data_IF_089518262538
#
_entry.id   IF_089518262538
#
_cell.length_a   1.000
_cell.length_b   1.000
_cell.length_c   1.000
_cell.angle_alpha   90.00
_cell.angle_beta   90.00
_cell.angle_gamma   90.00
#
_symmetry.space_group_name_H-M   'P 1'
#
loop_
_entity.id
_entity.type
_entity.pdbx_description
1 polymer ?
#
# COMPACT_ATOMS: atom_id res chain seq x y z
N UNK A 1 10.02 43.03 -24.30
CA UNK A 1 9.08 42.25 -23.29
C UNK A 1 9.35 42.56 -22.51
N UNK A 2 7.99 42.17 -21.45
CA UNK A 2 7.50 43.01 -19.89
C UNK A 2 7.76 41.47 -18.96
N UNK A 3 8.64 41.82 -18.11
CA UNK A 3 8.87 39.96 -17.11
C UNK A 3 7.64 39.56 -16.78
N UNK A 4 7.51 38.33 -17.01
CA UNK A 4 6.40 37.23 -16.36
C UNK A 4 6.16 37.38 -14.98
N UNK A 5 5.02 37.86 -14.56
CA UNK A 5 4.82 38.04 -13.38
C UNK A 5 4.50 36.89 -12.70
N UNK A 6 5.42 36.32 -11.86
CA UNK A 6 5.15 35.55 -10.68
C UNK A 6 3.56 35.53 -10.48
N UNK A 7 2.92 34.36 -10.88
CA UNK A 7 1.51 33.73 -10.39
C UNK A 7 1.85 33.41 -9.44
N UNK A 8 1.16 33.79 -7.85
CA UNK A 8 1.11 33.50 -6.90
C UNK A 8 0.16 32.43 -7.07
N UNK A 9 0.66 30.97 -6.12
CA UNK A 9 0.23 29.41 -6.51
C UNK A 9 -1.79 30.02 -5.74
N UNK A 10 -2.71 29.84 -6.11
CA UNK A 10 -3.78 29.83 -5.38
C UNK A 10 -4.00 29.76 -4.05
N UNK A 11 -4.56 29.79 -2.95
CA UNK A 11 -4.54 29.44 -2.24
C UNK A 11 -5.59 28.48 -1.91
N UNK A 12 -6.00 27.07 -1.86
CA UNK A 12 -6.79 26.14 -1.58
C UNK A 12 -6.54 24.98 -2.39
N UNK A 13 -5.82 24.11 -1.68
CA UNK A 13 -5.47 22.71 -2.53
C UNK A 13 -6.54 21.88 -2.67
N UNK A 14 -7.08 21.54 -3.81
CA UNK A 14 -8.63 21.17 -3.61
C UNK A 14 -8.82 19.70 -2.71
N UNK A 15 -9.70 19.69 -2.37
CA UNK A 15 -10.30 18.94 -1.31
C UNK A 15 -10.68 17.30 -2.41
N UNK A 16 -9.10 16.64 -2.67
CA UNK A 16 -8.94 15.94 -3.33
C UNK A 16 -7.61 15.02 -3.13
N UNK A 17 -7.38 13.84 -3.03
CA UNK A 17 -6.19 13.23 -2.57
C UNK A 17 -5.45 13.64 -3.46
N UNK A 18 -3.83 13.75 -3.01
CA UNK A 18 -3.04 14.47 -3.85
C UNK A 18 -2.68 13.10 -5.34
N UNK A 19 -2.15 11.75 -4.82
CA UNK A 19 -2.41 10.89 -5.82
C UNK A 19 -3.66 10.95 -6.98
N UNK A 20 -4.80 11.55 -6.83
CA UNK A 20 -5.56 12.08 -8.20
C UNK A 20 -4.89 13.04 -8.66
N UNK A 21 -4.40 14.00 -7.78
CA UNK A 21 -3.72 14.89 -9.04
C UNK A 21 -2.48 14.30 -9.77
N UNK A 22 -1.86 13.42 -9.11
CA UNK A 22 -0.80 12.87 -9.64
C UNK A 22 -1.15 12.04 -11.10
N UNK A 23 -2.30 11.21 -10.83
CA UNK A 23 -3.11 10.62 -12.21
C UNK A 23 -3.75 11.71 -12.91
N UNK A 24 -3.85 12.89 -12.67
CA UNK A 24 -4.30 13.53 -13.89
C UNK A 24 -3.31 13.86 -14.40
N UNK A 25 -2.32 14.43 -13.90
CA UNK A 25 -1.21 13.96 -14.59
C UNK A 25 -0.56 13.37 -15.41
N UNK A 26 -0.95 11.93 -15.17
CA UNK A 26 -0.39 10.78 -15.97
C UNK A 26 -1.56 10.92 -17.37
N UNK A 27 -2.71 10.87 -17.16
CA UNK A 27 -3.77 11.48 -18.18
C UNK A 27 -3.36 12.50 -19.47
N UNK A 28 -2.64 13.64 -18.78
CA UNK A 28 -2.74 14.65 -19.67
C UNK A 28 -1.54 14.24 -20.36
N UNK A 29 -0.37 13.37 -19.79
CA UNK A 29 0.75 12.82 -20.49
C UNK A 29 0.77 12.10 -21.97
N UNK A 30 -0.70 10.88 -21.50
CA UNK A 30 -0.95 10.16 -22.30
C UNK A 30 -1.40 10.87 -23.88
N UNK A 31 -2.50 11.19 -23.02
CA UNK A 31 -3.14 13.14 -24.42
C UNK A 31 -1.91 13.29 -25.32
N UNK A 32 -1.22 13.83 -24.77
CA UNK A 32 0.14 14.48 -25.05
C UNK A 32 0.99 13.93 -26.12
N UNK A 33 1.18 12.03 -25.72
CA UNK A 33 1.91 10.87 -26.29
C UNK A 33 1.14 10.95 -27.27
N UNK A 34 -0.44 11.26 -27.24
CA UNK A 34 -1.53 10.66 -28.20
C UNK A 34 -1.63 9.07 -27.84
N UNK A 35 -1.28 8.52 -26.87
CA UNK A 35 -1.32 7.26 -26.42
C UNK A 35 -2.95 7.21 -25.99
N UNK A 36 -4.07 6.40 -26.78
CA UNK A 36 -5.06 5.80 -26.52
C UNK A 36 -5.69 5.14 -25.64
N UNK A 37 -4.59 3.80 -25.67
CA UNK A 37 -4.85 2.76 -24.64
C UNK A 37 -3.36 2.25 -24.07
N UNK A 38 -3.65 2.02 -22.92
CA UNK A 38 -2.31 1.26 -22.11
C UNK A 38 -2.12 0.33 -21.16
N UNK A 39 -1.15 -0.26 -20.85
CA UNK A 39 -0.94 -1.32 -20.13
C UNK A 39 -0.76 -0.70 -18.67
N UNK A 40 -1.11 -0.26 -17.51
CA UNK A 40 -0.61 0.39 -16.70
C UNK A 40 0.64 -0.71 -15.80
N UNK A 41 1.39 0.16 -14.51
CA UNK A 41 2.07 -0.46 -13.83
C UNK A 41 2.47 0.95 -13.03
N UNK A 42 2.30 0.23 -12.01
CA UNK A 42 2.53 1.65 -10.74
C UNK A 42 3.07 0.50 -9.97
N UNK A 43 4.76 0.50 -9.18
CA UNK A 43 5.22 0.76 -7.83
C UNK A 43 4.89 1.49 -6.77
N UNK A 44 4.75 0.38 -5.57
CA UNK A 44 4.46 1.73 -4.32
C UNK A 44 3.54 2.69 -4.47
N UNK A 45 4.22 3.90 -4.25
CA UNK A 45 2.99 5.05 -4.70
C UNK A 45 2.26 5.26 -5.59
N UNK A 46 3.89 4.54 -6.95
CA UNK A 46 3.20 4.63 -8.54
C UNK A 46 2.22 3.88 -8.41
N UNK A 47 1.30 2.48 -7.41
CA UNK A 47 0.79 1.82 -7.87
C UNK A 47 -0.80 2.24 -7.37
N UNK A 48 -0.67 3.26 -6.41
CA UNK A 48 -1.71 4.27 -5.85
C UNK A 48 -2.17 5.10 -6.76
N UNK A 49 -1.52 5.41 -7.18
CA UNK A 49 -1.40 6.33 -8.28
C UNK A 49 -2.32 5.91 -10.01
N UNK A 50 -1.59 4.41 -10.07
CA UNK A 50 -2.27 3.87 -10.99
C UNK A 50 -3.56 3.60 -11.08
N UNK A 51 -4.05 2.89 -9.42
CA UNK A 51 -5.39 2.54 -9.66
C UNK A 51 -6.01 4.18 -9.42
N UNK A 52 -5.70 5.30 -9.71
CA UNK A 52 -6.78 6.52 -9.44
C UNK A 52 -6.54 6.72 -11.07
N UNK A 53 -5.68 6.34 -11.86
CA UNK A 53 -5.55 7.09 -13.08
C UNK A 53 -6.90 5.74 -13.51
N UNK A 54 -6.13 4.56 -13.58
CA UNK A 54 -7.25 3.83 -13.85
C UNK A 54 -8.59 3.40 -13.61
N UNK A 55 -8.90 3.75 -11.95
CA UNK A 55 -10.03 4.31 -11.99
C UNK A 55 -11.04 5.63 -12.19
N UNK A 56 -10.49 6.77 -12.82
CA UNK A 56 -10.41 7.97 -13.51
C UNK A 56 -10.58 7.55 -15.05
N UNK A 57 -10.02 6.97 -15.86
CA UNK A 57 -10.25 6.73 -17.14
C UNK A 57 -10.61 5.46 -17.75
N UNK A 58 -11.13 4.63 -17.36
CA UNK A 58 -11.05 3.08 -17.45
C UNK A 58 -11.28 2.26 -19.35
N UNK A 59 -11.72 3.12 -20.00
CA UNK A 59 -11.93 2.64 -20.93
C UNK A 59 -10.45 3.00 -21.96
N UNK A 60 -9.39 3.44 -20.93
CA UNK A 60 -8.15 4.15 -21.55
C UNK A 60 -7.05 2.56 -20.99
N UNK A 61 -7.51 2.06 -20.32
CA UNK A 61 -6.44 1.00 -19.95
C UNK A 61 -6.69 -0.61 -20.10
N UNK A 62 -6.15 -1.43 -20.50
CA UNK A 62 -6.57 -2.86 -20.93
C UNK A 62 -5.79 -3.78 -20.15
N UNK A 63 -5.21 -3.47 -18.90
CA UNK A 63 -4.53 -3.85 -17.64
C UNK A 63 -4.03 -3.15 -16.46
N UNK A 64 -4.19 -3.27 -15.10
CA UNK A 64 -3.29 -2.64 -13.97
C UNK A 64 -2.56 -3.47 -13.65
N UNK A 65 -1.10 -3.24 -13.62
CA UNK A 65 -0.59 -3.73 -12.16
C UNK A 65 0.43 -2.90 -11.35
N UNK A 66 -0.07 -3.66 -10.07
CA UNK A 66 0.29 -2.92 -8.86
C UNK A 66 1.50 -3.34 -8.27
N UNK A 67 2.57 -2.68 -7.74
CA UNK A 67 3.28 -3.61 -7.02
C UNK A 67 3.89 -2.90 -6.34
N UNK A 68 4.22 -4.06 -5.14
CA UNK A 68 4.48 -3.59 -3.54
C UNK A 68 3.70 -2.46 -2.87
N UNK A 69 2.24 -2.23 -3.10
CA UNK A 69 1.47 -1.49 -2.54
C UNK A 69 0.51 -1.77 -1.81
N UNK A 70 0.25 -0.36 -1.24
CA UNK A 70 -1.04 -1.20 -0.16
C UNK A 70 -2.32 0.06 -0.63
N UNK A 71 -3.28 0.15 0.26
CA UNK A 71 -4.95 0.85 -0.10
C UNK A 71 -4.34 2.71 0.63
N UNK A 72 -3.51 2.62 1.24
CA UNK A 72 -3.24 3.86 1.71
C UNK A 72 -3.29 4.31 3.02
N UNK A 73 -3.43 5.54 3.64
CA UNK A 73 -3.85 5.95 4.67
C UNK A 73 -2.70 5.08 5.93
N UNK A 74 -3.36 4.90 6.70
CA UNK A 74 -2.99 3.91 7.81
C UNK A 74 -2.57 2.99 7.22
N UNK A 75 -2.78 2.84 6.25
CA UNK A 75 -2.12 1.41 6.17
C UNK A 75 -0.34 1.17 5.45
N UNK A 76 -0.07 2.50 5.40
CA UNK A 76 1.10 3.38 5.06
C UNK A 76 1.89 3.37 6.47
N UNK A 77 1.36 2.70 7.50
CA UNK A 77 1.88 2.99 8.68
C UNK A 77 2.97 1.72 9.02
N UNK A 78 4.16 2.19 9.18
CA UNK A 78 5.41 1.18 9.29
C UNK A 78 4.42 0.45 10.59
N UNK A 79 5.36 -1.64 10.12
CA UNK A 79 5.04 -2.45 11.11
C UNK A 79 5.39 -1.87 12.79
N UNK A 80 4.94 -1.96 13.81
CA UNK A 80 5.37 -1.76 15.20
C UNK A 80 6.25 -2.71 15.53
N UNK A 81 7.17 -2.65 15.03
CA UNK A 81 8.13 -3.91 15.85
C UNK A 81 9.32 -3.24 15.56
N UNK A 82 10.27 -3.47 16.61
CA UNK A 82 12.21 -3.25 17.03
C UNK A 82 12.94 -2.62 15.87
N UNK A 83 12.76 -3.81 14.82
CA UNK A 83 13.56 -3.79 13.81
C UNK A 83 13.00 -2.58 12.69
N UNK A 84 11.57 -2.22 12.71
CA UNK A 84 11.11 -1.27 11.69
C UNK A 84 11.73 0.21 12.49
N UNK A 85 11.37 0.31 13.96
CA UNK A 85 11.76 1.64 14.66
C UNK A 85 13.42 1.86 14.19
N UNK A 86 14.12 0.36 14.55
CA UNK A 86 15.61 0.89 14.06
C UNK A 86 15.94 1.34 12.95
N UNK A 87 14.95 1.15 11.60
CA UNK A 87 15.16 1.73 10.70
C UNK A 87 14.88 2.84 10.49
N UNK A 88 13.69 3.48 11.46
CA UNK A 88 12.67 4.81 11.34
C UNK A 88 14.08 5.94 11.51
N UNK A 89 14.71 4.98 12.96
CA UNK A 89 16.12 6.18 13.34
C UNK A 89 16.77 6.21 12.51
N UNK A 90 17.49 5.43 12.01
CA UNK A 90 18.81 5.53 11.21
C UNK A 90 18.16 6.64 10.05
N UNK A 91 16.76 6.21 9.17
CA UNK A 91 16.94 7.28 8.19
C UNK A 91 16.50 8.25 8.47
N UNK A 92 16.12 8.55 9.75
CA UNK A 92 16.07 10.26 10.09
C UNK A 92 17.32 10.72 10.55
N UNK A 93 18.45 10.19 11.34
CA UNK A 93 19.64 10.26 11.31
C UNK A 93 20.78 10.22 9.78
N UNK A 94 20.14 9.93 8.70
CA UNK A 94 20.89 9.28 7.74
C UNK A 94 20.82 11.20 6.82
N UNK A 95 22.14 11.82 6.66
CA UNK A 95 22.39 13.28 6.02
C UNK A 95 23.54 12.94 4.92
N UNK A 96 23.59 11.93 4.98
CA UNK A 96 24.36 12.01 4.31
C UNK A 96 24.74 10.68 2.97
N UNK A 97 24.97 10.86 1.35
CA UNK A 97 24.54 9.33 0.68
C UNK A 97 24.84 8.12 1.13
N UNK A 98 26.40 8.05 1.96
CA UNK A 98 26.58 6.76 2.37
C UNK A 98 25.58 6.60 3.36
N UNK A 99 24.87 6.99 4.38
CA UNK A 99 23.99 6.68 5.69
C UNK A 99 22.87 6.51 4.81
N UNK A 100 22.17 7.35 4.00
CA UNK A 100 21.21 7.06 3.69
C UNK A 100 21.27 5.52 2.74
N UNK A 101 22.17 5.45 1.78
CA UNK A 101 22.31 4.11 0.92
C UNK A 101 22.41 3.05 2.08
N UNK A 102 22.92 3.15 3.09
CA UNK A 102 22.74 1.78 4.01
C UNK A 102 21.42 1.39 4.81
N UNK A 103 20.42 2.51 4.49
CA UNK A 103 19.24 2.63 5.36
C UNK A 103 18.28 2.00 3.72
N UNK A 104 18.86 2.56 2.62
CA UNK A 104 17.51 2.43 1.89
C UNK A 104 17.79 1.05 1.16
N UNK A 105 19.07 0.30 1.35
CA UNK A 105 19.37 -1.08 1.02
C UNK A 105 18.73 -2.08 2.12
N UNK A 106 18.50 -1.97 3.29
CA UNK A 106 17.62 -2.64 3.86
C UNK A 106 16.41 -2.28 4.29
N UNK A 107 16.07 -1.60 2.86
CA UNK A 107 14.93 -1.47 3.30
C UNK A 107 14.02 -1.79 1.93
N UNK A 108 14.67 -1.83 1.41
CA UNK A 108 14.44 -1.94 -0.17
C UNK A 108 14.74 -3.00 -0.48
N UNK A 109 15.33 -4.41 -0.01
CA UNK A 109 15.99 -5.26 -0.43
C UNK A 109 16.17 -6.73 0.62
N UNK A 110 15.32 -7.83 0.31
CA UNK A 110 15.59 -9.28 1.31
C UNK A 110 16.83 -9.29 1.57
N UNK A 111 17.36 -9.66 3.10
CA UNK A 111 18.71 -9.38 3.93
C UNK A 111 19.60 -11.22 2.84
N UNK A 112 18.82 -11.89 2.58
CA UNK A 112 19.13 -13.11 1.77
C UNK A 112 19.50 -12.90 0.45
N UNK A 113 19.06 -11.66 -0.72
CA UNK A 113 19.49 -10.76 -1.51
C UNK A 113 20.77 -10.11 -1.40
N UNK A 114 21.07 -9.33 -0.70
CA UNK A 114 22.07 -8.17 0.10
C UNK A 114 23.27 -9.19 -0.27
N UNK A 115 23.11 -10.74 0.69
CA UNK A 115 23.99 -11.44 1.48
C UNK A 115 24.84 -11.99 -0.18
N UNK A 116 23.75 -12.73 -0.65
CA UNK A 116 24.30 -13.20 -2.42
C UNK A 116 25.86 -12.41 -2.81
N UNK A 117 27.01 -13.61 -3.19
CA UNK A 117 27.71 -12.89 -4.17
C UNK A 117 27.22 -12.77 -5.49
N UNK A 118 27.86 -11.68 -6.10
CA UNK A 118 28.19 -11.16 -7.26
C UNK A 118 29.44 -11.20 -7.40
N UNK A 119 30.10 -12.20 -8.54
CA UNK A 119 31.23 -12.56 -8.96
C UNK A 119 31.86 -12.28 -7.00
N UNK A 120 32.90 -11.71 -7.54
CA UNK A 120 33.96 -11.49 -5.69
C UNK A 120 33.26 -11.01 -4.42
N UNK A 121 32.12 -10.00 -4.75
CA UNK A 121 31.92 -9.14 -3.53
C UNK A 121 30.09 -9.45 -3.69
N UNK A 122 29.92 -9.27 -2.22
CA UNK A 122 28.70 -9.10 -2.20
C UNK A 122 27.80 -8.16 -2.73
N UNK A 123 26.29 -8.86 -2.89
CA UNK A 123 25.55 -7.89 -4.13
C UNK A 123 25.45 -6.24 -2.77
N UNK A 124 25.55 -6.50 -1.58
CA UNK A 124 25.15 -5.32 -0.75
C UNK A 124 26.55 -3.99 -0.95
N UNK A 125 27.51 -4.62 -1.41
CA UNK A 125 28.79 -3.66 -1.69
C UNK A 125 28.69 -3.38 -3.00
N UNK A 126 28.47 -4.15 -4.02
CA UNK A 126 28.06 -3.30 -5.46
C UNK A 126 26.63 -2.36 -5.14
N UNK A 127 25.59 -2.89 -5.04
CA UNK A 127 24.15 -1.64 -5.06
C UNK A 127 24.85 -0.54 -3.83
N UNK A 128 26.13 -0.79 -2.98
CA UNK A 128 26.24 0.43 -2.15
C UNK A 128 26.48 1.39 -3.08
N UNK A 129 27.94 0.99 -3.58
CA UNK A 129 28.28 1.95 -4.85
C UNK A 129 28.10 2.66 -5.57
N UNK A 130 26.61 1.83 -6.19
CA UNK A 130 25.48 2.11 -7.22
C UNK A 130 24.75 3.26 -6.98
N UNK A 131 23.98 2.94 -5.55
CA UNK A 131 23.42 4.01 -4.81
C UNK A 131 23.99 5.23 -4.90
N UNK A 132 25.40 5.30 -3.80
CA UNK A 132 25.96 6.26 -3.46
C UNK A 132 26.46 7.38 -4.18
N UNK A 133 26.71 6.52 -5.79
CA UNK A 133 26.99 6.97 -6.82
C UNK A 133 25.95 8.18 -7.47
N UNK A 134 24.38 7.49 -7.35
CA UNK A 134 23.22 7.90 -7.96
C UNK A 134 23.04 8.81 -6.84
N UNK A 135 22.85 8.73 -5.57
CA UNK A 135 22.52 9.79 -4.67
C UNK A 135 23.60 11.48 -4.47
N UNK A 136 24.82 10.81 -4.65
CA UNK A 136 25.87 11.71 -5.06
C UNK A 136 25.76 12.57 -6.50
N UNK A 137 25.03 12.06 -7.39
CA UNK A 137 25.15 12.60 -8.41
C UNK A 137 23.61 13.62 -8.65
N UNK A 138 22.34 12.76 -8.30
CA UNK A 138 21.34 13.50 -8.25
C UNK A 138 21.18 14.58 -7.40
N UNK A 139 21.85 14.53 -6.09
CA UNK A 139 21.31 14.99 -4.73
C UNK A 139 20.58 14.07 -4.01
N UNK A 140 19.77 14.07 -2.82
CA UNK A 140 18.93 14.07 -2.20
C UNK A 140 17.62 14.55 -2.20
N UNK A 141 16.75 13.79 -2.15
CA UNK A 141 15.02 14.87 -2.21
C UNK A 141 14.88 15.60 -1.08
N UNK A 142 14.34 16.53 -2.19
CA UNK A 142 13.94 18.04 -1.58
C UNK A 142 13.09 17.75 0.00
N UNK A 143 13.23 18.20 1.27
CA UNK A 143 12.52 18.34 2.14
C UNK A 143 10.62 18.25 2.00
N UNK A 144 10.41 18.96 0.61
CA UNK A 144 9.42 19.45 0.94
C UNK A 144 9.00 18.48 -0.32
N UNK A 145 9.27 18.19 -1.21
CA UNK A 145 8.79 17.03 -2.13
C UNK A 145 8.97 15.72 -1.13
N UNK A 146 9.74 15.41 -0.10
CA UNK A 146 9.13 13.91 0.51
C UNK A 146 8.24 14.29 1.64
N UNK A 147 7.89 15.70 1.84
CA UNK A 147 6.91 15.52 2.71
C UNK A 147 5.37 15.14 1.42
N UNK A 148 5.69 15.87 0.58
CA UNK A 148 4.64 15.78 -0.21
C UNK A 148 4.21 14.73 -0.67
N UNK A 149 5.19 13.56 -1.30
CA UNK A 149 4.87 11.99 -0.96
C UNK A 149 4.18 11.65 -0.01
N UNK A 150 5.04 11.81 0.83
CA UNK A 150 4.34 11.16 2.32
C UNK A 150 2.70 11.56 2.79
N UNK A 151 2.40 13.37 2.16
CA UNK A 151 1.11 13.26 2.14
C UNK A 151 -0.06 12.55 1.31
N UNK A 152 0.81 11.91 0.32
CA UNK A 152 0.05 11.40 -0.44
C UNK A 152 -0.24 9.92 -0.17
N UNK A 153 0.49 9.64 0.20
CA UNK A 153 0.88 8.31 0.18
C UNK A 153 -0.95 8.09 1.89
N UNK A 154 -0.35 9.19 2.86
CA UNK A 154 -1.34 9.55 3.98
C UNK A 154 -2.83 9.80 3.69
N UNK A 155 -2.72 10.70 2.60
CA UNK A 155 -4.26 10.75 2.19
C UNK A 155 -4.97 10.11 0.83
N UNK A 156 -4.23 9.05 0.48
CA UNK A 156 -4.98 8.22 -0.32
C UNK A 156 -5.75 7.10 0.14
N UNK A 157 -6.65 7.04 -0.67
CA UNK A 157 -7.61 6.15 -0.54
C UNK A 157 -8.31 5.88 -1.51
N UNK A 158 -8.34 4.02 -1.90
CA UNK A 158 -9.23 3.73 -2.61
C UNK A 158 -10.75 3.17 -2.34
N UNK A 159 -11.49 4.28 -2.58
CA UNK A 159 -12.93 3.87 -2.26
C UNK A 159 -13.89 3.03 -2.86
N UNK A 160 -15.04 2.75 -2.39
CA UNK A 160 -15.64 1.67 -2.73
C UNK A 160 -16.28 2.01 -4.23
N UNK A 161 -16.99 3.32 -4.69
CA UNK A 161 -17.18 3.59 -5.71
C UNK A 161 -15.95 3.62 -6.85
N UNK A 162 -14.80 3.76 -6.79
CA UNK A 162 -13.47 3.33 -7.30
C UNK A 162 -13.23 1.90 -7.55
N UNK A 163 -13.27 1.05 -6.40
CA UNK A 163 -13.14 -0.14 -6.68
C UNK A 163 -14.19 -1.09 -7.53
N UNK A 164 -15.32 -0.63 -7.26
CA UNK A 164 -16.73 -0.98 -8.29
C UNK A 164 -16.30 -0.40 -9.76
N UNK A 165 -15.88 0.64 -9.86
CA UNK A 165 -15.93 1.23 -11.18
C UNK A 165 -14.67 0.12 -11.96
N UNK A 166 -13.60 -0.22 -11.00
CA UNK A 166 -12.31 -1.21 -11.55
C UNK A 166 -12.92 -2.36 -12.09
N UNK A 167 -13.70 -3.00 -11.01
CA UNK A 167 -14.45 -4.47 -11.51
C UNK A 167 -15.21 -4.36 -12.85
N UNK A 168 -16.02 -3.25 -12.39
CA UNK A 168 -17.11 -3.20 -13.75
C UNK A 168 -16.38 -2.63 -14.89
N UNK A 169 -14.96 -2.46 -15.19
CA UNK A 169 -14.71 -1.71 -16.27
C UNK A 169 -13.89 -3.12 -16.62
N UNK A 170 -13.72 -4.26 -16.07
CA UNK A 170 -13.51 -5.75 -17.10
C UNK A 170 -11.83 -6.05 -17.65
N UNK A 171 -11.03 -5.05 -17.17
CA UNK A 171 -9.68 -5.42 -17.43
C UNK A 171 -8.85 -5.83 -16.13
N UNK A 172 -8.38 -6.49 -16.35
CA UNK A 172 -7.24 -7.43 -15.53
C UNK A 172 -6.91 -6.61 -14.77
N UNK A 173 -6.36 -7.24 -13.29
CA UNK A 173 -5.27 -6.89 -12.11
C UNK A 173 -4.55 -7.76 -11.87
N UNK A 174 -3.22 -7.29 -11.91
CA UNK A 174 -2.09 -7.98 -11.25
C UNK A 174 -1.76 -7.38 -9.79
N UNK A 175 -1.53 -7.78 -8.45
CA UNK A 175 -1.20 -7.24 -7.44
C UNK A 175 0.30 -7.82 -6.76
N UNK A 176 1.44 -7.56 -7.23
CA UNK A 176 2.45 -8.70 -7.42
C UNK A 176 3.57 -7.82 -6.10
N UNK A 177 4.12 -8.65 -5.21
CA UNK A 177 4.21 -8.58 -4.02
C UNK A 177 5.64 -9.17 -3.40
N UNK A 178 6.22 -8.38 -2.43
CA UNK A 178 7.44 -8.88 -1.83
C UNK A 178 6.83 -9.54 -0.57
N UNK A 179 6.73 -10.68 -0.24
CA UNK A 179 7.13 -11.15 0.88
C UNK A 179 8.22 -10.52 2.16
N UNK A 180 8.70 -10.15 2.17
CA UNK A 180 9.82 -9.15 3.37
C UNK A 180 10.18 -7.98 3.01
N UNK A 181 8.71 -7.58 2.15
CA UNK A 181 8.64 -5.76 2.17
C UNK A 181 8.38 -5.19 3.87
N UNK A 182 9.19 -4.50 4.00
CA UNK A 182 8.74 -3.90 5.45
C UNK A 182 8.12 -2.58 5.24
N UNK A 183 8.33 -2.07 4.16
CA UNK A 183 7.44 -0.55 3.95
C UNK A 183 6.06 -1.05 3.67
N UNK A 184 5.86 -1.76 2.43
CA UNK A 184 4.24 -2.15 2.14
C UNK A 184 3.78 -2.68 2.91
N UNK A 185 3.19 -3.07 3.90
CA UNK A 185 3.22 -4.55 4.37
C UNK A 185 1.78 -5.42 3.60
N UNK A 186 2.43 -6.74 3.16
CA UNK A 186 2.03 -7.79 2.41
C UNK A 186 0.34 -8.21 2.49
N UNK A 187 -0.05 -8.35 4.17
CA UNK A 187 -1.41 -8.06 4.78
C UNK A 187 -1.76 -7.06 3.81
N UNK A 188 -1.78 -5.64 3.38
CA UNK A 188 -2.90 -4.62 3.19
C UNK A 188 -2.78 -5.07 1.46
N UNK A 189 -2.06 -5.31 1.03
CA UNK A 189 -1.30 -5.82 -0.70
C UNK A 189 -2.83 -7.08 -0.81
N UNK A 190 -2.81 -7.96 0.18
CA UNK A 190 -3.56 -9.30 -0.66
C UNK A 190 -5.20 -8.43 0.05
N UNK A 191 -5.44 -7.50 1.26
CA UNK A 191 -6.57 -7.04 1.40
C UNK A 191 -6.94 -6.65 -0.13
N UNK A 192 -6.21 -5.44 -0.38
CA UNK A 192 -6.63 -5.03 -1.48
C UNK A 192 -7.24 -5.45 -3.13
N UNK A 193 -6.17 -6.94 -3.08
CA UNK A 193 -6.41 -7.89 -4.09
C UNK A 193 -7.74 -8.52 -3.81
N UNK A 194 -8.30 -8.73 -2.57
CA UNK A 194 -9.19 -9.61 -1.81
C UNK A 194 -10.54 -8.53 -2.53
N UNK A 195 -10.49 -7.34 -2.47
CA UNK A 195 -11.83 -6.12 -2.55
C UNK A 195 -11.74 -6.29 -3.86
N UNK A 196 -10.65 -6.46 -4.81
CA UNK A 196 -10.41 -6.35 -6.25
C UNK A 196 -11.12 -7.37 -6.72
N UNK A 197 -11.57 -8.65 -5.81
CA UNK A 197 -12.09 -9.99 -6.85
C UNK A 197 -13.42 -9.60 -7.66
N UNK A 198 -13.43 -10.08 -8.97
CA UNK A 198 -13.25 -11.29 -9.40
C UNK A 198 -11.55 -10.67 -10.30
N UNK A 199 -11.80 -9.59 -10.21
CA UNK A 199 -10.47 -9.11 -11.72
C UNK A 199 -9.16 -9.19 -11.54
N UNK A 200 -8.56 -9.38 -10.02
CA UNK A 200 -7.64 -8.92 -9.40
C UNK A 200 -6.64 -10.96 -9.03
N UNK A 201 -5.70 -10.63 -9.92
CA UNK A 201 -4.98 -11.77 -9.18
C UNK A 201 -4.03 -11.18 -8.01
N UNK A 202 -3.68 -12.12 -6.93
CA UNK A 202 -2.05 -11.85 -6.20
C UNK A 202 -0.94 -12.60 -6.55
N UNK A 203 0.32 -11.79 -6.83
CA UNK A 203 1.17 -12.99 -6.80
C UNK A 203 2.39 -12.32 -5.89
N UNK A 204 2.81 -13.24 -4.57
CA UNK A 204 3.65 -13.68 -3.85
C UNK A 204 4.81 -13.47 -3.95
N UNK A 205 5.68 -12.64 -3.65
CA UNK A 205 7.37 -13.21 -4.27
C UNK A 205 8.08 -13.29 -2.96
N UNK A 206 9.18 -13.70 -3.28
CA UNK A 206 10.05 -13.90 -1.92
C UNK A 206 11.45 -13.13 -2.87
N UNK A 207 10.53 -11.82 -2.17
CA UNK A 207 11.71 -10.51 -2.00
C UNK A 207 10.96 -9.17 -1.24
N UNK A 208 11.84 -8.56 -1.09
CA UNK A 208 11.91 -7.17 -0.22
C UNK A 208 10.63 -5.70 -1.15
N UNK A 209 10.95 -5.05 -0.63
CA UNK A 209 10.04 -3.40 -1.25
C UNK A 209 10.21 -3.35 -2.95
N UNK A 210 11.40 -3.60 -3.61
CA UNK A 210 12.23 -3.74 -4.78
C UNK A 210 11.97 -4.74 -5.29
N UNK A 211 10.83 -5.96 -4.85
CA UNK A 211 11.20 -7.30 -5.94
C UNK A 211 11.50 -7.13 -7.26
N UNK A 212 10.93 -6.05 -8.16
CA UNK A 212 10.81 -6.14 -9.77
C UNK A 212 12.78 -6.25 -9.75
N UNK A 213 13.46 -5.59 -8.59
CA UNK A 213 14.87 -5.67 -8.93
C UNK A 213 15.32 -6.99 -8.42
N UNK A 214 14.79 -7.76 -7.06
CA UNK A 214 15.15 -8.95 -6.70
C UNK A 214 14.83 -10.35 -7.79
N UNK A 215 13.51 -10.01 -7.83
CA UNK A 215 12.87 -10.99 -8.84
C UNK A 215 12.43 -10.49 -10.16
N UNK A 216 13.30 -10.22 -11.13
CA UNK A 216 13.16 -9.73 -12.58
C UNK A 216 12.45 -10.24 -13.33
N UNK A 217 12.85 -11.64 -13.34
CA UNK A 217 12.20 -12.83 -14.18
C UNK A 217 10.74 -13.11 -13.93
N UNK A 218 10.63 -13.04 -12.52
CA UNK A 218 9.18 -13.50 -12.05
C UNK A 218 8.05 -12.62 -12.34
N UNK A 219 8.92 -11.22 -11.99
CA UNK A 219 8.26 -10.07 -11.55
C UNK A 219 7.81 -9.62 -13.54
N UNK A 220 8.85 -10.09 -14.54
CA UNK A 220 8.44 -9.78 -15.94
C UNK A 220 7.56 -10.99 -16.50
N UNK A 221 7.59 -12.32 -16.48
CA UNK A 221 6.63 -13.34 -16.38
C UNK A 221 5.53 -12.92 -16.34
N UNK A 222 5.09 -12.09 -14.56
CA UNK A 222 3.80 -11.54 -14.09
C UNK A 222 3.11 -10.89 -15.19
N UNK A 223 3.97 -10.10 -15.19
CA UNK A 223 3.46 -8.90 -16.66
C UNK A 223 2.89 -9.20 -17.28
N UNK A 224 4.04 -10.23 -17.91
CA UNK A 224 3.70 -10.73 -19.58
C UNK A 224 2.48 -11.41 -19.55
N UNK A 225 2.01 -11.97 -18.55
CA UNK A 225 0.93 -13.12 -18.51
C UNK A 225 -0.45 -12.06 -18.24
N UNK A 226 -0.11 -11.10 -17.40
CA UNK A 226 -1.09 -10.18 -17.35
C UNK A 226 -1.47 -9.57 -18.68
N UNK A 227 -0.78 -9.18 -19.46
CA UNK A 227 -0.77 -8.41 -20.63
C UNK A 227 -1.44 -9.53 -21.90
N UNK A 228 -0.70 -10.79 -21.84
CA UNK A 228 -0.98 -11.88 -22.56
C UNK A 228 -2.86 -12.03 -22.09
N UNK A 229 -3.01 -12.55 -21.11
CA UNK A 229 -4.51 -12.56 -20.34
C UNK A 229 -5.65 -11.26 -21.05
N UNK A 230 -4.75 -10.03 -20.70
CA UNK A 230 -5.89 -9.24 -21.18
C UNK A 230 -6.14 -9.12 -22.68
N UNK A 231 -5.19 -9.06 -23.54
CA UNK A 231 -5.62 -9.28 -24.79
C UNK A 231 -6.16 -10.34 -25.68
N UNK A 232 -6.18 -11.58 -24.48
CA UNK A 232 -6.78 -12.75 -24.97
C UNK A 232 -8.33 -12.41 -24.45
N UNK A 233 -8.59 -11.34 -23.74
CA UNK A 233 -9.84 -11.38 -23.47
C UNK A 233 -10.43 -12.29 -22.40
N UNK A 234 -9.07 -12.79 -21.79
CA UNK A 234 -9.47 -13.79 -20.46
C UNK A 234 -10.22 -13.54 -19.14
N UNK A 235 -11.38 -14.45 -18.90
CA UNK A 235 -12.10 -13.77 -18.25
C UNK A 235 -11.62 -13.24 -16.47
N UNK A 236 -12.06 -12.57 -15.91
CA UNK A 236 -11.88 -12.05 -14.05
C UNK A 236 -11.51 -13.48 -13.55
N UNK A 237 -12.64 -14.72 -13.51
CA UNK A 237 -12.76 -15.53 -12.68
C UNK A 237 -11.80 -16.39 -13.32
N UNK A 238 -11.21 -16.57 -14.11
CA UNK A 238 -10.18 -17.56 -14.76
C UNK A 238 -8.56 -16.64 -14.45
N UNK A 239 -8.47 -15.51 -14.85
CA UNK A 239 -7.60 -14.84 -13.98
C UNK A 239 -7.23 -14.79 -12.58
N UNK A 240 -8.50 -14.68 -11.90
CA UNK A 240 -8.16 -14.55 -10.25
C UNK A 240 -7.73 -16.19 -10.23
N UNK A 241 -7.00 -16.12 -9.00
CA UNK A 241 -6.58 -17.07 -7.94
C UNK A 241 -7.14 -17.07 -6.74
N UNK A 242 -8.06 -15.75 -6.39
CA UNK A 242 -8.52 -15.76 -4.99
C UNK A 242 -9.56 -15.65 -4.35
N UNK A 243 -10.22 -16.80 -3.30
CA UNK A 243 -10.80 -16.98 -3.18
C UNK A 243 -12.38 -16.21 -2.71
N UNK A 244 -13.75 -16.85 -3.96
CA UNK A 244 -14.57 -15.69 -3.04
C UNK A 244 -14.94 -15.60 -1.49
N UNK A 245 -14.84 -14.80 -1.26
CA UNK A 245 -15.18 -14.21 0.41
C UNK A 245 -16.45 -14.64 0.86
N UNK A 246 -17.07 -15.35 1.13
CA UNK A 246 -18.27 -15.94 2.20
C UNK A 246 -18.96 -14.63 2.88
N UNK A 247 -19.63 -13.43 2.52
CA UNK A 247 -20.25 -12.88 3.69
C UNK A 247 -20.13 -13.07 4.56
N UNK A 248 -19.76 -13.22 5.91
CA UNK A 248 -19.58 -13.20 7.19
C UNK A 248 -21.18 -13.34 7.77
N UNK A 249 -21.93 -12.35 7.51
CA UNK A 249 -23.42 -12.24 7.80
C UNK A 249 -24.37 -13.53 6.88
N UNK A 250 -23.58 -14.16 6.30
CA UNK A 250 -24.45 -15.54 5.62
C UNK A 250 -23.75 -16.28 6.74
N UNK A 251 -22.52 -16.78 6.84
CA UNK A 251 -22.48 -17.33 8.10
C UNK A 251 -23.30 -17.73 9.60
N UNK A 252 -23.23 -16.36 9.68
CA UNK A 252 -23.93 -16.43 11.14
C UNK A 252 -25.47 -16.65 10.95
N UNK A 253 -26.25 -15.98 9.70
CA UNK A 253 -27.42 -16.64 9.27
C UNK A 253 -27.69 -18.54 9.14
N UNK A 254 -26.42 -19.10 8.65
CA UNK A 254 -26.85 -20.03 8.27
C UNK A 254 -26.73 -20.83 9.74
N UNK A 255 -25.46 -20.50 10.75
CA UNK A 255 -25.92 -21.08 12.03
C UNK A 255 -26.62 -20.97 12.87
N UNK A 256 -27.12 -19.07 12.99
CA UNK A 256 -28.68 -18.89 13.26
C UNK A 256 -29.69 -19.67 13.07
N UNK A 257 -30.09 -20.15 12.18
CA UNK A 257 -31.20 -21.16 11.18
C UNK A 257 -30.95 -22.25 11.62
N UNK A 258 -29.20 -22.76 11.54
CA UNK A 258 -29.38 -24.04 11.98
C UNK A 258 -29.51 -24.61 13.26
N UNK A 259 -29.41 -23.17 14.32
CA UNK A 259 -29.55 -23.59 15.72
C UNK A 259 -31.17 -23.18 16.27
N UNK A 260 -31.71 -23.17 15.25
CA UNK A 260 -33.23 -22.41 15.30
C UNK A 260 -34.16 -24.12 14.97
N UNK A 261 -33.12 -24.66 14.32
CA UNK A 261 -34.58 -25.16 13.60
C UNK A 261 -34.16 -27.41 14.82
N UNK A 262 -33.23 -26.98 15.24
CA UNK A 262 -33.02 -28.23 16.46
C UNK A 262 -33.63 -27.44 17.69
N UNK A 263 -34.43 -26.72 17.83
CA UNK A 263 -35.48 -26.51 19.01
C UNK A 263 -36.68 -27.04 19.07
N UNK A 264 -36.92 -28.12 18.70
CA UNK A 264 -38.22 -28.51 19.08
C UNK A 264 -38.46 -30.21 19.35
N UNK A 265 -38.21 -31.16 20.07
CA UNK A 265 -38.27 -32.32 20.29
C UNK A 265 -37.21 -33.07 21.28
N UNK A 266 -38.28 -33.14 22.44
CA UNK A 266 -37.64 -33.74 23.39
C UNK A 266 -37.65 -35.56 23.75
N UNK A 267 -36.22 -35.64 23.81
CA UNK A 267 -36.38 -36.60 25.47
C UNK A 267 -34.79 -37.20 25.37
N UNK A 268 -34.55 -37.32 27.00
CA UNK A 268 -33.53 -38.29 27.47
C UNK A 268 -32.75 -39.23 27.34
N UNK A 269 -31.41 -39.14 27.28
CA UNK A 269 -30.88 -40.36 27.90
C UNK A 269 -29.19 -39.91 28.14
N UNK A 270 -28.87 -39.76 29.40
CA UNK A 270 -27.05 -39.72 29.46
C UNK A 270 -26.02 -40.20 29.34
N UNK A 271 -25.15 -40.11 28.74
CA UNK A 271 -23.91 -40.18 29.76
C UNK A 271 -22.57 -39.32 29.85
N UNK A 272 -21.79 -39.41 30.56
CA UNK A 272 -20.55 -38.41 30.76
C UNK A 272 -19.55 -38.68 29.90
N UNK A 273 -18.74 -36.90 29.03
CA UNK A 273 -17.80 -37.04 29.60
C UNK A 273 -17.11 -34.96 29.79
N UNK A 274 -16.26 -34.86 30.40
CA UNK A 274 -15.95 -33.78 30.87
C UNK A 274 -15.37 -32.65 29.99
N UNK A 275 -15.58 -31.50 30.37
CA UNK A 275 -14.85 -30.21 30.43
C UNK A 275 -14.42 -29.73 29.04
N UNK A 276 -14.37 -28.51 28.57
CA UNK A 276 -14.09 -27.61 29.55
C UNK A 276 -14.72 -26.22 28.64
N UNK A 277 -15.24 -24.98 29.97
CA UNK A 277 -16.32 -23.75 29.18
C UNK A 277 -15.18 -22.65 29.36
N UNK A 278 -14.88 -21.90 29.08
CA UNK A 278 -14.37 -20.89 28.94
C UNK A 278 -14.81 -19.31 27.83
N UNK A 279 -15.91 -18.83 28.72
CA UNK A 279 -16.24 -17.27 28.70
C UNK A 279 -16.27 -16.84 27.26
N UNK A 280 -17.54 -16.67 26.57
CA UNK A 280 -18.11 -15.01 26.25
C UNK A 280 -17.80 -13.53 26.79
N UNK A 281 -16.50 -13.68 26.93
CA UNK A 281 -16.52 -12.09 27.44
C UNK A 281 -15.49 -11.14 26.39
N UNK A 282 -15.09 -11.75 25.27
CA UNK A 282 -13.67 -11.04 24.75
C UNK A 282 -13.55 -10.41 23.93
N UNK A 283 -15.37 -9.40 23.22
CA UNK A 283 -15.67 -8.72 22.10
C UNK A 283 -15.87 -7.59 22.98
N UNK A 284 -15.89 -7.42 24.09
CA UNK A 284 -16.23 -6.12 24.82
C UNK A 284 -14.83 -5.65 24.86
N UNK A 285 -14.07 -6.31 25.66
CA UNK A 285 -12.79 -5.99 26.11
C UNK A 285 -11.65 -5.09 25.11
N UNK A 286 -12.20 -5.75 24.02
CA UNK A 286 -10.82 -5.56 22.85
C UNK A 286 -11.79 -3.93 22.50
N UNK A 287 -12.95 -3.90 22.62
CA UNK A 287 -13.37 -2.57 21.72
C UNK A 287 -12.95 -1.68 22.97
N UNK A 288 -13.20 -1.75 23.89
CA UNK A 288 -12.57 -0.44 24.73
C UNK A 288 -11.34 -0.36 24.93
N UNK A 289 -10.52 -1.35 24.70
CA UNK A 289 -8.99 -1.28 24.51
C UNK A 289 -8.44 -0.76 23.21
N UNK A 290 -9.83 -0.64 22.51
CA UNK A 290 -9.50 0.14 21.37
C UNK A 290 -9.79 1.50 21.28
N UNK A 291 -10.81 1.76 22.11
CA UNK A 291 -11.45 3.34 22.08
C UNK A 291 -9.90 4.35 22.97
N UNK A 292 -9.93 3.54 24.38
CA UNK A 292 -9.26 3.27 24.60
C UNK A 292 -7.53 4.05 24.25
N UNK A 293 -6.99 3.22 24.03
CA UNK A 293 -5.93 3.53 22.56
C UNK A 293 -5.93 4.97 21.57
N UNK A 294 -7.20 4.98 21.38
CA UNK A 294 -7.57 5.93 20.40
C UNK A 294 -7.61 7.27 21.06
N UNK A 295 -8.22 7.12 22.13
CA UNK A 295 -8.31 8.07 22.98
C UNK A 295 -6.64 8.57 23.72
N UNK A 296 -5.79 7.76 23.71
CA UNK A 296 -4.44 8.04 24.11
C UNK A 296 -3.93 8.86 22.95
N UNK A 297 -3.73 8.19 21.75
CA UNK A 297 -3.04 8.89 20.26
C UNK A 297 -3.69 9.71 20.55
N UNK A 298 -4.92 9.97 20.35
CA UNK A 298 -5.83 11.54 20.07
C UNK A 298 -4.80 12.82 20.94
N UNK A 299 -5.10 12.25 22.25
CA UNK A 299 -4.12 13.01 23.53
C UNK A 299 -2.85 13.57 23.62
N UNK A 300 -1.99 12.83 22.82
CA UNK A 300 -0.50 12.73 22.04
C UNK A 300 -0.16 13.64 20.89
N UNK A 301 -1.62 13.41 19.77
CA UNK A 301 -1.67 14.15 18.94
C UNK A 301 -1.83 15.72 19.11
N UNK A 302 -2.87 15.84 20.27
CA UNK A 302 -3.70 17.07 20.67
C UNK A 302 -2.50 18.21 21.09
N UNK A 303 -0.90 17.37 21.98
CA UNK A 303 -0.12 18.16 22.75
C UNK A 303 0.79 18.33 22.08
N UNK A 304 1.35 17.41 21.10
CA UNK A 304 2.09 17.54 19.48
C UNK A 304 1.20 18.82 19.06
N UNK A 305 0.75 18.89 19.11
CA UNK A 305 -0.18 20.18 17.62
C UNK A 305 0.03 21.60 18.51
N UNK A 306 -0.22 21.18 19.53
CA UNK A 306 -0.09 22.39 21.05
C UNK A 306 0.97 22.98 21.04
N UNK A 307 2.42 21.83 21.13
CA UNK A 307 3.75 22.32 21.19
C UNK A 307 4.16 22.78 20.20
N UNK A 308 3.89 21.99 18.78
CA UNK A 308 3.77 22.76 17.56
C UNK A 308 3.57 24.13 17.36
N UNK A 309 2.39 24.77 17.92
CA UNK A 309 1.73 25.87 17.45
C UNK A 309 2.62 26.80 18.64
N UNK A 310 2.56 26.04 19.89
CA UNK A 310 3.87 27.34 20.73
C UNK A 310 4.97 27.83 20.07
N UNK A 311 5.28 26.67 19.87
CA UNK A 311 6.74 26.96 19.18
C UNK A 311 6.91 27.66 17.57
N UNK A 312 5.91 27.76 17.46
CA UNK A 312 5.09 28.77 15.89
C UNK A 312 5.42 30.39 16.93
N UNK A 313 4.56 30.55 18.05
CA UNK A 313 4.61 31.92 18.53
C UNK A 313 5.57 32.49 18.99
N UNK A 314 6.82 31.41 19.47
CA UNK A 314 8.25 32.26 19.86
C UNK A 314 9.25 32.57 19.00
N UNK A 315 8.47 32.55 17.68
CA UNK A 315 9.65 33.50 16.58
C UNK A 315 9.70 34.51 16.82
N UNK A 316 10.73 35.31 17.47
CA UNK A 316 10.92 36.71 17.22
C UNK A 316 10.52 37.15 15.90
N UNK A 317 9.77 38.42 15.80
CA UNK A 317 10.04 39.41 14.52
C UNK A 317 11.72 39.90 14.30
N UNK A 318 11.73 39.95 13.26
CA UNK A 318 12.69 40.30 13.11
C UNK A 318 13.12 41.39 12.25
N UNK A 319 13.26 42.48 13.47
CA UNK A 319 13.10 43.96 12.78
C UNK A 319 13.85 44.13 11.40
#
# INVERSE_FOLDING_TARGET
MPPVSARKLPPRMAVGSRTKIMAKDAIALLDHLGWEKAHILGHSMGGMIACKLAAMAPGRFKSLAMLNVTGGGFQCCPKLDPQTFKIAVRFLKAKTPERRTSVDLDIHYSKEYLEEYVGFEKRRAVLYQEYVKGISATGMQSNAGFAGQVNACWTHKVTKKEIECLKSAGFLVSVIHGRHDVIAQMYYARRLAEKLYPVARMVDLHGGHLVCREKTEEVNRALLDLIRASEMKTSPHEWTNLAKKRSWWMEERMAFVTLKNEGGGSSISSSSSSSSASSSAKPFFLERLHLFVLYLFGLILFEFEYLRNGLKSLKPVRD
#
